data_IF_531593004439
#
_entry.id   IF_531593004439
#
_cell.length_a   1.000
_cell.length_b   1.000
_cell.length_c   1.000
_cell.angle_alpha   90.00
_cell.angle_beta   90.00
_cell.angle_gamma   90.00
#
_symmetry.space_group_name_H-M   'P 1'
#
loop_
_entity.id
_entity.type
_entity.pdbx_description
1 polymer ?
#
# COMPACT_ATOMS: atom_id res chain seq x y z
N UNK A 1 18.04 -27.62 -21.31
CA UNK A 1 18.59 -28.45 -20.18
C UNK A 1 18.43 -29.75 -19.99
N UNK A 2 20.00 -30.42 -20.19
CA UNK A 2 19.31 -32.27 -20.35
C UNK A 2 19.17 -33.06 -19.06
N UNK A 3 18.06 -33.32 -19.06
CA UNK A 3 17.61 -34.26 -17.83
C UNK A 3 18.12 -35.76 -18.07
N UNK A 4 18.72 -35.97 -17.17
CA UNK A 4 19.00 -37.82 -16.94
C UNK A 4 17.99 -38.44 -16.56
N UNK A 5 17.40 -39.59 -16.78
CA UNK A 5 16.21 -40.20 -16.72
C UNK A 5 16.43 -40.76 -15.56
N UNK A 6 16.43 -40.40 -14.21
CA UNK A 6 16.04 -41.62 -13.47
C UNK A 6 15.09 -41.97 -12.89
N UNK A 7 14.39 -42.89 -13.05
CA UNK A 7 12.96 -43.06 -12.58
C UNK A 7 12.39 -42.96 -11.59
N UNK A 8 11.17 -42.27 -11.42
CA UNK A 8 10.87 -42.55 -9.90
C UNK A 8 10.26 -40.62 -9.82
N UNK A 9 8.85 -40.72 -9.40
CA UNK A 9 8.02 -39.52 -9.44
C UNK A 9 8.52 -38.01 -10.15
N UNK A 10 8.41 -37.75 -11.06
CA UNK A 10 8.85 -36.37 -11.54
C UNK A 10 8.75 -35.31 -10.29
N UNK A 11 9.16 -35.03 -9.58
CA UNK A 11 9.44 -33.50 -8.50
C UNK A 11 9.50 -32.66 -9.89
N UNK A 12 8.20 -31.97 -9.71
CA UNK A 12 8.32 -30.94 -10.09
C UNK A 12 8.42 -29.65 -9.14
N UNK A 13 10.42 -28.87 -9.75
CA UNK A 13 10.88 -28.18 -9.18
C UNK A 13 10.68 -26.53 -9.74
N UNK A 14 9.90 -25.72 -8.88
CA UNK A 14 9.61 -24.91 -9.07
C UNK A 14 10.30 -23.63 -8.52
N UNK A 15 11.04 -22.72 -9.56
CA UNK A 15 12.08 -21.74 -8.84
C UNK A 15 11.29 -20.22 -9.15
N UNK A 16 11.15 -19.94 -8.15
CA UNK A 16 10.00 -18.36 -8.10
C UNK A 16 11.74 -17.11 -8.25
N UNK A 17 11.38 -16.44 -9.00
CA UNK A 17 12.27 -15.22 -8.59
C UNK A 17 12.45 -14.47 -8.03
N UNK A 18 13.64 -13.66 -8.09
CA UNK A 18 13.48 -12.45 -7.07
C UNK A 18 14.49 -10.76 -7.58
N UNK A 19 15.15 -11.90 -8.51
CA UNK A 19 15.95 -10.66 -9.38
C UNK A 19 16.60 -10.80 -10.41
N UNK A 20 16.13 -10.64 -12.08
CA UNK A 20 16.90 -10.88 -12.91
C UNK A 20 18.03 -9.90 -13.31
N UNK A 21 19.23 -9.85 -14.19
CA UNK A 21 20.47 -9.41 -14.54
C UNK A 21 20.38 -8.97 -15.93
N UNK A 22 19.93 -7.94 -17.04
CA UNK A 22 21.06 -8.14 -17.84
C UNK A 22 22.44 -7.79 -18.43
N UNK A 23 23.09 -8.96 -19.16
CA UNK A 23 24.24 -8.63 -19.61
C UNK A 23 24.40 -7.61 -20.24
N UNK A 24 25.71 -6.75 -20.63
CA UNK A 24 25.70 -6.37 -21.67
C UNK A 24 25.13 -5.97 -23.15
N UNK A 25 25.28 -7.44 -24.10
CA UNK A 25 24.45 -7.40 -25.13
C UNK A 25 23.58 -6.92 -25.01
N UNK A 26 22.64 -8.05 -23.80
CA UNK A 26 21.01 -7.66 -23.89
C UNK A 26 20.73 -6.23 -23.44
N UNK A 27 21.16 -5.72 -22.51
CA UNK A 27 21.25 -4.22 -22.38
C UNK A 27 21.24 -3.53 -23.48
N UNK A 28 22.46 -4.06 -24.83
CA UNK A 28 22.45 -3.27 -25.49
C UNK A 28 21.34 -3.00 -26.94
N UNK A 29 20.15 -4.37 -26.44
CA UNK A 29 19.71 -4.90 -27.70
C UNK A 29 18.20 -3.99 -27.49
N UNK A 30 18.19 -4.12 -25.73
CA UNK A 30 16.97 -2.93 -25.25
C UNK A 30 17.53 -1.68 -25.24
N UNK A 31 18.31 -0.92 -25.35
CA UNK A 31 18.44 0.64 -25.84
C UNK A 31 18.51 0.18 -27.38
N UNK A 32 18.56 -0.14 -28.16
CA UNK A 32 18.43 -0.02 -29.42
C UNK A 32 16.76 0.18 -30.31
N UNK A 33 16.59 -0.72 -29.70
CA UNK A 33 15.44 -1.29 -29.43
C UNK A 33 14.35 0.09 -28.88
N UNK A 34 14.76 0.72 -27.45
CA UNK A 34 14.00 2.10 -27.33
C UNK A 34 14.21 3.35 -28.08
N UNK A 35 15.87 2.95 -29.22
CA UNK A 35 16.02 4.39 -30.23
C UNK A 35 14.54 4.15 -30.88
N UNK A 36 14.50 3.07 -31.16
CA UNK A 36 13.54 2.82 -32.48
C UNK A 36 11.93 2.85 -32.20
N UNK A 37 11.65 2.61 -31.09
CA UNK A 37 9.91 2.89 -30.35
C UNK A 37 9.67 4.15 -29.85
N UNK A 38 10.57 5.25 -29.17
CA UNK A 38 10.61 5.98 -28.43
C UNK A 38 9.49 6.99 -28.91
N UNK A 39 8.76 7.62 -28.22
CA UNK A 39 8.50 6.86 -26.95
C UNK A 39 7.84 5.93 -26.62
N UNK A 40 8.54 5.28 -25.36
CA UNK A 40 7.34 4.21 -25.42
C UNK A 40 5.92 4.07 -25.40
N UNK A 41 5.00 3.81 -25.66
CA UNK A 41 3.16 3.79 -25.34
C UNK A 41 2.93 3.03 -24.10
N UNK A 42 3.39 2.33 -24.38
CA UNK A 42 2.76 1.44 -23.32
C UNK A 42 3.82 0.70 -22.26
N UNK A 43 3.58 0.76 -20.77
CA UNK A 43 4.34 -0.14 -19.67
C UNK A 43 4.85 -1.23 -20.04
N UNK A 44 6.30 -1.46 -20.08
CA UNK A 44 7.10 -2.74 -20.36
C UNK A 44 6.93 -3.44 -19.13
N UNK A 45 7.24 -4.52 -18.40
CA UNK A 45 7.08 -5.24 -17.16
C UNK A 45 7.85 -6.36 -17.61
N UNK A 46 8.67 -6.67 -16.74
CA UNK A 46 10.11 -7.63 -16.74
C UNK A 46 9.42 -9.24 -16.93
N UNK A 47 8.67 -9.31 -15.88
CA UNK A 47 8.17 -10.04 -15.15
C UNK A 47 7.06 -10.44 -16.34
N UNK A 48 5.97 -10.18 -16.54
CA UNK A 48 4.83 -10.28 -17.61
C UNK A 48 5.60 -10.17 -19.21
N UNK A 49 6.32 -9.64 -19.48
CA UNK A 49 7.17 -9.21 -21.24
C UNK A 49 8.34 -9.85 -21.42
N UNK A 50 9.12 -10.40 -20.54
CA UNK A 50 10.11 -11.18 -20.21
C UNK A 50 10.02 -12.44 -19.96
N UNK A 51 10.02 -12.47 -18.58
CA UNK A 51 10.19 -13.81 -18.05
C UNK A 51 9.13 -14.66 -18.46
N UNK A 52 7.60 -14.59 -18.29
CA UNK A 52 6.98 -15.27 -19.52
C UNK A 52 6.90 -16.13 -20.58
N UNK A 53 7.99 -15.63 -21.26
CA UNK A 53 8.68 -16.05 -22.69
C UNK A 53 9.53 -16.60 -23.19
N UNK A 54 10.38 -16.79 -21.76
CA UNK A 54 12.06 -17.45 -21.82
C UNK A 54 11.45 -18.63 -21.46
N UNK A 55 12.28 -19.47 -22.21
CA UNK A 55 12.04 -21.19 -22.00
C UNK A 55 11.42 -21.96 -23.28
N UNK A 56 12.18 -23.19 -23.11
CA UNK A 56 11.60 -24.24 -24.16
C UNK A 56 10.15 -24.26 -24.44
N UNK A 57 9.48 -23.73 -23.24
CA UNK A 57 7.85 -24.52 -23.07
C UNK A 57 7.03 -23.20 -23.04
N UNK A 58 7.93 -22.33 -23.40
CA UNK A 58 7.34 -20.57 -23.65
C UNK A 58 6.17 -20.99 -24.77
N UNK A 59 4.80 -20.67 -24.63
CA UNK A 59 3.79 -21.10 -25.40
C UNK A 59 3.39 -19.61 -25.91
N UNK A 60 3.83 -19.19 -26.83
CA UNK A 60 3.39 -17.73 -27.45
C UNK A 60 1.99 -17.77 -27.91
N UNK A 61 1.67 -17.72 -26.49
CA UNK A 61 -0.11 -17.51 -26.12
C UNK A 61 -0.17 -16.78 -27.24
N UNK A 62 -1.40 -17.02 -27.54
CA UNK A 62 -1.92 -15.60 -28.59
C UNK A 62 -2.71 -14.96 -27.39
N UNK A 63 -2.03 -13.66 -27.01
CA UNK A 63 -1.78 -12.72 -26.33
C UNK A 63 -3.20 -11.60 -26.62
N UNK A 64 -4.11 -12.12 -27.89
CA UNK A 64 -4.49 -10.98 -27.84
C UNK A 64 -5.84 -11.06 -27.08
N UNK A 65 -6.37 -12.30 -26.15
CA UNK A 65 -7.48 -12.62 -25.61
C UNK A 65 -7.61 -11.86 -24.18
N UNK A 66 -6.63 -11.74 -23.37
CA UNK A 66 -6.90 -11.64 -21.93
C UNK A 66 -6.22 -10.38 -21.02
N UNK A 67 -6.86 -8.62 -21.58
CA UNK A 67 -6.47 -7.92 -20.55
C UNK A 67 -5.37 -6.84 -21.54
N UNK A 68 -5.92 -6.57 -22.49
CA UNK A 68 -5.43 -5.45 -23.00
C UNK A 68 -3.91 -5.00 -24.30
N UNK A 69 -3.41 -6.04 -23.84
CA UNK A 69 -2.01 -6.43 -25.17
C UNK A 69 -2.09 -5.60 -26.48
N UNK A 70 -1.96 -4.76 -26.57
CA UNK A 70 -1.89 -4.64 -28.46
C UNK A 70 -0.65 -3.47 -28.95
N UNK A 71 0.22 -3.29 -27.83
CA UNK A 71 1.60 -2.01 -28.29
C UNK A 71 2.25 -2.84 -28.75
N UNK A 72 3.75 -2.97 -27.72
CA UNK A 72 5.64 -2.64 -28.23
C UNK A 72 5.87 -4.39 -27.49
N UNK A 73 4.85 -5.27 -26.57
CA UNK A 73 5.16 -6.56 -26.17
C UNK A 73 5.61 -7.30 -27.12
N UNK A 74 5.20 -8.08 -28.12
CA UNK A 74 5.37 -8.31 -29.15
C UNK A 74 6.82 -8.25 -29.67
N UNK A 75 7.27 -6.90 -29.94
CA UNK A 75 8.50 -6.51 -30.41
C UNK A 75 9.49 -6.83 -29.33
N UNK A 76 9.20 -6.53 -28.07
CA UNK A 76 10.40 -7.23 -26.95
C UNK A 76 10.76 -8.46 -27.19
N UNK A 77 9.75 -9.40 -27.49
CA UNK A 77 9.70 -10.68 -27.72
C UNK A 77 10.64 -11.32 -28.80
N UNK A 78 10.25 -10.66 -29.85
CA UNK A 78 11.09 -10.74 -30.68
C UNK A 78 12.89 -10.23 -31.02
N UNK A 79 13.23 -9.42 -30.45
CA UNK A 79 14.55 -9.02 -30.00
C UNK A 79 15.07 -10.03 -28.99
N UNK A 80 14.68 -10.41 -27.76
CA UNK A 80 15.09 -11.23 -26.93
C UNK A 80 14.93 -12.38 -26.89
N UNK A 81 13.91 -13.15 -28.13
CA UNK A 81 13.81 -14.64 -28.04
C UNK A 81 15.62 -15.43 -28.48
N UNK A 82 16.57 -14.67 -28.78
CA UNK A 82 17.35 -15.56 -29.32
C UNK A 82 18.60 -15.23 -27.91
N UNK A 83 18.37 -14.63 -27.05
CA UNK A 83 18.74 -14.62 -25.36
C UNK A 83 18.45 -15.52 -24.60
N UNK A 84 20.45 -16.37 -24.69
CA UNK A 84 20.02 -17.03 -23.39
C UNK A 84 19.55 -17.23 -22.05
N UNK A 85 18.63 -17.79 -21.38
CA UNK A 85 18.62 -17.44 -19.75
C UNK A 85 19.08 -18.04 -18.99
N UNK A 86 20.00 -17.88 -18.43
CA UNK A 86 20.76 -18.46 -17.20
C UNK A 86 20.19 -18.28 -15.64
N UNK A 87 19.31 -19.65 -15.28
CA UNK A 87 19.49 -19.51 -13.23
C UNK A 87 20.36 -20.00 -12.69
N UNK A 88 20.33 -18.93 -11.81
CA UNK A 88 21.17 -19.10 -10.75
C UNK A 88 20.32 -19.39 -9.61
N UNK A 89 20.37 -20.74 -8.58
CA UNK A 89 19.22 -21.25 -7.46
C UNK A 89 19.89 -20.99 -6.43
N UNK A 90 19.93 -20.27 -5.69
CA UNK A 90 20.03 -20.03 -4.06
C UNK A 90 19.64 -20.79 -3.13
N UNK A 91 19.96 -22.32 -2.63
CA UNK A 91 19.43 -23.23 -2.16
C UNK A 91 19.47 -22.76 -0.62
N UNK A 92 19.86 -22.13 -0.18
CA UNK A 92 19.94 -20.73 0.84
C UNK A 92 18.91 -19.73 1.34
N UNK A 93 18.87 -19.58 0.67
CA UNK A 93 18.14 -18.44 -0.03
C UNK A 93 16.64 -18.69 0.80
N UNK A 94 15.94 -17.51 1.74
CA UNK A 94 14.82 -16.87 2.24
C UNK A 94 13.81 -16.20 1.43
N UNK A 95 12.67 -16.47 1.27
CA UNK A 95 12.54 -15.30 0.44
C UNK A 95 10.82 -15.06 1.32
N UNK A 96 10.55 -13.80 1.84
CA UNK A 96 10.17 -13.17 2.68
C UNK A 96 9.08 -12.23 1.78
N UNK A 97 7.48 -12.32 1.28
CA UNK A 97 6.67 -11.74 0.91
C UNK A 97 6.00 -11.18 1.80
N UNK A 98 6.11 -9.79 1.11
CA UNK A 98 5.90 -8.84 2.29
C UNK A 98 4.34 -8.14 0.95
N UNK A 99 3.37 -8.64 -0.05
CA UNK A 99 2.29 -8.53 -0.97
C UNK A 99 0.96 -8.15 -0.25
N UNK A 100 0.75 -8.53 1.08
CA UNK A 100 -0.55 -8.03 1.31
C UNK A 100 0.09 -7.24 2.64
N UNK A 101 -1.10 -6.82 3.28
CA UNK A 101 -0.82 -5.66 4.95
C UNK A 101 -0.73 -6.69 5.50
N UNK A 102 -1.27 -8.16 6.13
CA UNK A 102 -1.06 -8.66 6.63
C UNK A 102 -0.14 -9.65 6.61
N UNK A 103 0.48 -10.02 5.44
CA UNK A 103 1.78 -10.47 5.37
C UNK A 103 3.18 -9.33 5.63
N UNK A 104 3.29 -8.04 5.75
CA UNK A 104 3.48 -7.08 5.85
C UNK A 104 4.22 -6.64 7.60
N UNK A 105 2.43 -7.11 8.43
CA UNK A 105 2.56 -6.86 9.95
C UNK A 105 3.30 -7.93 10.15
N UNK A 106 2.61 -9.68 9.83
CA UNK A 106 3.34 -10.81 10.60
C UNK A 106 4.75 -10.87 10.17
N UNK A 107 5.59 -10.32 9.20
CA UNK A 107 6.88 -10.25 8.70
C UNK A 107 7.83 -9.65 9.75
N UNK A 108 7.10 -8.23 9.52
CA UNK A 108 8.07 -7.16 10.16
C UNK A 108 7.72 -7.12 11.45
N UNK A 109 6.94 -7.58 12.37
CA UNK A 109 6.14 -7.17 13.82
C UNK A 109 5.98 -8.99 14.17
N UNK A 110 6.23 -9.64 13.82
CA UNK A 110 5.55 -11.20 14.31
C UNK A 110 6.67 -12.43 13.55
N UNK A 111 7.34 -11.99 12.88
CA UNK A 111 8.49 -12.95 12.17
C UNK A 111 10.14 -12.55 13.09
N UNK A 112 10.15 -13.61 13.85
CA UNK A 112 11.46 -13.71 14.62
C UNK A 112 12.51 -14.20 13.54
N UNK A 113 12.35 -14.99 12.48
CA UNK A 113 13.29 -15.39 11.56
C UNK A 113 13.68 -14.15 10.34
N UNK A 114 12.74 -13.34 10.20
CA UNK A 114 12.83 -12.23 9.15
C UNK A 114 13.56 -10.93 9.70
N UNK A 115 13.23 -10.84 11.24
CA UNK A 115 13.72 -10.40 12.34
C UNK A 115 15.57 -10.54 12.61
N UNK A 116 15.91 -11.78 12.92
CA UNK A 116 17.57 -12.04 12.56
C UNK A 116 17.97 -12.17 11.66
N UNK A 117 17.64 -12.01 10.52
CA UNK A 117 18.29 -12.61 9.38
C UNK A 117 18.26 -11.21 9.03
N UNK A 118 17.25 -10.44 8.83
CA UNK A 118 17.66 -8.92 8.12
C UNK A 118 18.42 -8.14 9.05
N UNK A 119 18.41 -8.50 10.23
CA UNK A 119 18.83 -8.04 11.43
C UNK A 119 17.88 -6.49 11.58
N UNK A 120 16.64 -6.71 12.13
CA UNK A 120 15.81 -5.18 11.89
C UNK A 120 15.37 -5.38 13.60
N UNK A 121 15.12 -3.77 13.79
CA UNK A 121 14.70 -3.42 14.87
C UNK A 121 13.67 -3.08 15.06
N UNK A 122 12.71 -2.94 15.97
CA UNK A 122 11.35 -2.38 16.52
C UNK A 122 11.60 -1.29 16.92
N UNK A 123 12.13 0.05 17.03
CA UNK A 123 12.48 1.22 17.37
C UNK A 123 13.97 2.09 16.63
N UNK A 124 13.48 2.49 15.42
CA UNK A 124 14.52 2.34 14.55
C UNK A 124 14.45 4.01 14.30
N UNK A 125 15.07 5.02 14.61
CA UNK A 125 15.39 6.57 14.09
C UNK A 125 14.32 7.10 14.92
N UNK A 126 13.52 6.57 15.44
CA UNK A 126 12.39 7.54 16.54
C UNK A 126 12.29 8.14 17.85
N UNK A 127 11.78 8.64 18.51
CA UNK A 127 12.19 9.32 19.60
C UNK A 127 10.71 9.64 20.52
N UNK A 128 10.83 9.48 21.83
CA UNK A 128 8.74 9.71 22.55
C UNK A 128 9.28 11.04 22.67
N UNK A 129 8.28 11.10 23.15
CA UNK A 129 7.60 12.83 23.71
C UNK A 129 6.62 12.24 24.79
N UNK A 130 6.97 13.28 25.71
CA UNK A 130 7.81 14.69 26.24
C UNK A 130 9.01 13.02 26.37
N UNK A 131 10.68 14.05 26.01
CA UNK A 131 11.57 13.35 26.43
C UNK A 131 12.00 12.73 27.72
N UNK A 132 11.37 12.40 28.50
CA UNK A 132 10.97 11.96 30.11
C UNK A 132 11.29 10.54 29.91
N UNK A 133 12.65 9.83 31.27
CA UNK A 133 12.86 8.52 31.58
C UNK A 133 11.54 7.46 31.08
N UNK A 134 11.71 6.61 30.00
CA UNK A 134 10.49 5.83 29.96
C UNK A 134 9.97 5.58 31.27
N UNK A 135 8.94 5.44 31.26
CA UNK A 135 7.37 5.03 32.88
C UNK A 135 7.58 3.28 32.70
N UNK A 136 8.67 2.94 33.85
CA UNK A 136 8.19 1.28 33.89
C UNK A 136 7.20 0.78 33.31
N UNK A 137 6.85 -0.12 32.12
CA UNK A 137 5.58 -0.17 32.03
C UNK A 137 4.68 0.22 30.57
N UNK A 138 5.82 0.50 30.05
CA UNK A 138 5.39 1.13 28.63
C UNK A 138 4.45 0.26 27.84
N UNK A 139 3.63 1.16 27.23
CA UNK A 139 3.19 0.15 26.64
C UNK A 139 3.38 0.00 24.70
N UNK A 140 4.31 0.09 24.59
CA UNK A 140 4.81 0.27 22.86
C UNK A 140 5.51 -0.61 22.78
N UNK A 141 5.19 -1.61 21.92
CA UNK A 141 5.83 -2.66 21.77
C UNK A 141 5.51 -3.33 19.87
N UNK A 142 4.57 -1.97 19.47
CA UNK A 142 5.06 -2.58 17.88
C UNK A 142 6.38 -2.07 17.45
N UNK A 143 6.13 -1.91 15.72
CA UNK A 143 7.26 -1.47 15.03
C UNK A 143 7.58 0.44 14.75
N UNK A 144 8.37 0.76 15.43
CA UNK A 144 8.24 2.27 14.83
C UNK A 144 9.19 2.68 14.43
N UNK A 145 9.20 3.63 13.36
CA UNK A 145 10.15 3.71 12.33
C UNK A 145 10.30 5.14 11.82
N UNK A 146 11.30 6.57 12.28
CA UNK A 146 11.24 7.45 11.89
C UNK A 146 10.45 8.44 12.12
N UNK A 147 9.99 7.87 13.49
CA UNK A 147 8.65 8.44 14.06
C UNK A 147 8.64 9.49 15.53
N UNK A 148 8.15 10.17 15.99
CA UNK A 148 7.92 10.69 17.54
C UNK A 148 6.65 10.33 17.82
N UNK A 149 6.48 9.67 18.91
CA UNK A 149 5.42 9.25 19.33
C UNK A 149 5.14 9.56 21.20
N UNK A 150 4.02 9.80 21.66
CA UNK A 150 3.57 10.43 22.73
C UNK A 150 4.09 9.04 23.77
N UNK A 151 4.34 9.59 24.82
CA UNK A 151 5.27 7.90 25.71
C UNK A 151 4.03 7.62 26.58
N UNK A 152 3.52 8.09 26.56
CA UNK A 152 1.82 7.36 27.53
C UNK A 152 0.80 6.79 26.09
N UNK A 153 1.45 6.77 24.68
CA UNK A 153 0.85 5.53 23.45
C UNK A 153 0.71 4.34 24.07
N UNK A 154 -0.19 3.60 23.25
CA UNK A 154 -0.24 2.05 23.00
C UNK A 154 -0.15 1.92 21.89
N UNK A 155 1.10 1.00 21.54
CA UNK A 155 1.34 0.75 20.23
C UNK A 155 1.57 -1.11 20.95
N UNK A 156 0.48 -1.85 19.95
CA UNK A 156 0.52 -3.13 20.25
C UNK A 156 1.81 -4.09 19.19
N UNK A 157 2.41 -4.93 19.61
CA UNK A 157 3.26 -5.82 18.85
C UNK A 157 2.98 -5.71 17.76
N UNK A 158 1.67 -6.10 16.90
CA UNK A 158 1.19 -6.13 15.54
C UNK A 158 1.14 -5.12 14.93
N UNK A 159 1.61 -3.91 15.43
CA UNK A 159 1.47 -2.76 14.75
C UNK A 159 2.69 -2.23 14.39
N UNK A 160 2.43 -0.68 12.83
CA UNK A 160 3.36 -0.52 12.25
C UNK A 160 3.11 0.84 12.28
N UNK A 161 4.14 1.80 12.89
CA UNK A 161 4.31 3.01 12.72
C UNK A 161 5.44 3.18 12.07
N UNK A 162 5.21 4.17 10.63
CA UNK A 162 6.11 5.00 10.19
C UNK A 162 6.13 6.12 10.00
N UNK A 163 7.03 6.80 9.52
CA UNK A 163 7.05 8.53 9.36
C UNK A 163 6.03 9.23 10.67
N UNK A 164 5.32 9.15 11.20
CA UNK A 164 4.32 9.59 12.20
C UNK A 164 4.72 10.54 13.34
N UNK A 165 3.86 11.57 13.26
CA UNK A 165 3.88 12.88 14.63
C UNK A 165 3.30 12.45 15.45
N UNK A 166 3.18 11.99 16.66
CA UNK A 166 2.21 12.18 17.45
C UNK A 166 2.67 12.52 19.08
N UNK A 167 1.95 13.76 19.31
CA UNK A 167 2.75 14.10 20.34
C UNK A 167 1.56 14.60 21.51
N UNK A 168 0.71 13.65 21.23
CA UNK A 168 -0.36 13.52 22.79
C UNK A 168 -1.08 11.65 22.40
N UNK A 169 -1.32 11.28 23.51
CA UNK A 169 -1.38 9.99 23.46
C UNK A 169 -1.99 9.22 22.64
N UNK A 170 -1.42 8.37 21.70
CA UNK A 170 -2.44 7.47 21.17
C UNK A 170 -2.60 6.41 21.68
N UNK A 171 -3.60 5.58 21.30
CA UNK A 171 -4.14 3.86 21.43
C UNK A 171 -4.21 2.94 20.38
N UNK A 172 -3.37 2.69 19.72
CA UNK A 172 -3.45 1.84 18.29
C UNK A 172 -4.05 0.56 18.79
N UNK A 173 -5.04 -0.14 18.04
CA UNK A 173 -5.24 -1.06 17.79
C UNK A 173 -4.26 -2.70 17.16
N UNK A 174 -4.76 -3.61 17.45
CA UNK A 174 -4.03 -4.44 16.61
C UNK A 174 -4.15 -4.72 15.17
N UNK A 175 -2.84 -5.40 14.94
CA UNK A 175 -2.75 -5.31 13.30
C UNK A 175 -3.22 -3.80 12.01
N UNK A 176 -2.43 -2.93 12.79
CA UNK A 176 -2.62 -1.83 12.11
C UNK A 176 -1.10 -1.49 11.43
N UNK A 177 -1.15 -0.30 10.05
CA UNK A 177 -0.10 0.10 9.57
C UNK A 177 -0.62 1.54 9.80
N UNK A 178 0.12 2.19 10.07
CA UNK A 178 -0.22 3.94 9.89
C UNK A 178 1.26 4.59 9.49
N UNK A 179 0.85 5.54 8.45
CA UNK A 179 2.05 6.02 7.87
C UNK A 179 2.08 7.60 7.85
N UNK A 180 3.05 8.16 7.65
CA UNK A 180 2.77 9.54 7.81
C UNK A 180 1.64 10.26 8.24
N UNK A 181 1.07 10.23 9.59
CA UNK A 181 0.11 9.75 10.07
C UNK A 181 0.44 11.42 11.18
N UNK A 182 -0.72 12.25 11.38
CA UNK A 182 0.20 13.36 12.71
C UNK A 182 -0.95 13.75 13.34
N UNK A 183 -0.63 14.16 14.78
CA UNK A 183 -1.70 14.36 15.96
C UNK A 183 -0.42 15.55 16.50
N UNK A 184 -1.30 16.78 16.41
CA UNK A 184 -0.22 17.79 16.95
C UNK A 184 -1.27 19.12 17.34
N UNK A 185 -1.17 19.71 18.47
CA UNK A 185 -1.84 21.04 18.94
C UNK A 185 -2.97 20.30 19.67
N UNK A 186 -3.22 19.18 19.88
CA UNK A 186 -4.46 18.72 20.63
C UNK A 186 -3.75 18.69 22.39
N UNK A 187 -4.65 19.37 23.11
CA UNK A 187 -4.87 19.19 24.95
C UNK A 187 -5.84 18.32 25.59
N UNK A 188 -5.02 17.51 26.40
CA UNK A 188 -6.11 16.64 27.03
C UNK A 188 -6.61 15.41 26.26
N UNK A 189 -5.98 14.97 25.21
CA UNK A 189 -7.02 14.03 24.72
C UNK A 189 -5.99 12.87 24.13
N UNK A 190 -6.73 12.06 24.41
CA UNK A 190 -5.76 10.05 23.82
C UNK A 190 -7.08 10.02 22.89
N UNK A 191 -5.87 9.57 21.52
CA UNK A 191 -6.59 9.41 20.32
C UNK A 191 -6.85 8.21 20.43
N UNK A 192 -8.03 7.11 19.56
CA UNK A 192 -8.49 6.04 19.81
C UNK A 192 -8.31 5.35 18.63
N UNK A 193 -7.55 4.69 17.71
CA UNK A 193 -7.61 4.43 16.43
C UNK A 193 -8.05 2.30 16.26
N UNK A 194 -8.89 2.19 15.68
CA UNK A 194 -9.38 0.71 15.97
C UNK A 194 -8.10 -0.30 15.55
N UNK A 195 -8.30 -1.43 15.80
CA UNK A 195 -7.49 -2.15 15.22
C UNK A 195 -7.84 -3.02 13.54
N UNK A 196 -6.61 -3.69 12.73
CA UNK A 196 -7.22 -4.07 11.68
C UNK A 196 -7.16 -3.11 10.71
N UNK A 197 -6.48 -1.92 10.21
CA UNK A 197 -6.60 -1.18 9.23
C UNK A 197 -5.06 -0.66 8.99
N UNK A 198 -5.33 -0.43 7.48
CA UNK A 198 -4.04 0.70 7.45
C UNK A 198 -4.61 2.08 7.44
N UNK A 199 -3.72 3.33 7.75
CA UNK A 199 -3.92 4.66 7.88
C UNK A 199 -2.77 5.19 7.39
N UNK A 200 -3.14 6.18 5.99
CA UNK A 200 -1.67 7.10 5.87
C UNK A 200 -2.40 8.49 5.26
N UNK A 201 -1.14 9.35 5.89
CA UNK A 201 -1.41 10.78 5.22
C UNK A 201 -1.09 11.19 3.70
N UNK A 202 -1.43 11.90 2.92
CA UNK A 202 -1.02 11.99 1.41
C UNK A 202 -1.27 13.60 1.64
N UNK A 203 0.31 14.30 1.04
CA UNK A 203 -0.75 15.64 0.61
C UNK A 203 -0.89 15.51 -0.55
N UNK A 204 -2.04 16.46 -1.11
CA UNK A 204 -2.92 16.68 -2.49
C UNK A 204 -2.68 18.23 -2.94
N UNK A 205 -2.43 18.70 -4.08
CA UNK A 205 -2.39 19.82 -4.96
C UNK A 205 -3.17 19.41 -6.23
N UNK A 206 -4.45 19.63 -6.35
CA UNK A 206 -4.81 19.61 -7.66
C UNK A 206 -5.46 20.69 -7.94
N UNK A 207 -6.46 20.46 -9.22
CA UNK A 207 -6.76 22.27 -9.53
C UNK A 207 -7.84 23.04 -8.82
N UNK A 208 -8.60 22.17 -8.19
CA UNK A 208 -9.63 22.49 -7.12
C UNK A 208 -9.34 22.73 -5.82
N UNK A 209 -8.19 21.82 -5.50
CA UNK A 209 -8.09 21.39 -4.12
C UNK A 209 -6.65 21.39 -3.55
N UNK A 210 -5.94 22.10 -2.14
CA UNK A 210 -5.06 21.90 -1.95
C UNK A 210 -4.88 21.64 -0.17
N UNK A 211 -4.51 20.65 -0.02
CA UNK A 211 -4.19 20.64 1.35
C UNK A 211 -3.93 18.89 1.75
N UNK A 212 -4.35 18.58 2.72
CA UNK A 212 -3.74 16.65 3.05
C UNK A 212 -5.50 16.20 3.46
N UNK A 213 -4.32 14.72 2.91
CA UNK A 213 -6.35 13.91 2.70
C UNK A 213 -5.80 12.25 3.64
N UNK A 214 -6.19 12.17 4.92
CA UNK A 214 -5.79 11.02 5.51
C UNK A 214 -6.34 9.80 4.64
N UNK A 215 -6.11 8.59 4.00
CA UNK A 215 -6.66 6.97 3.75
C UNK A 215 -6.93 6.35 4.68
N UNK A 216 -8.28 5.37 4.99
CA UNK A 216 -7.86 4.37 5.74
C UNK A 216 -9.24 2.85 4.98
N UNK A 217 -8.32 1.61 5.07
CA UNK A 217 -8.89 0.53 4.83
C UNK A 217 -8.46 -0.27 5.85
N UNK A 218 -9.66 -1.35 5.87
CA UNK A 218 -9.63 -2.51 6.35
C UNK A 218 -8.56 -3.58 5.83
N UNK A 219 -7.42 -4.11 7.21
CA UNK A 219 -6.32 -4.55 6.51
C UNK A 219 -6.60 -5.96 5.56
N UNK A 220 -8.41 -6.24 5.10
CA UNK A 220 -9.22 -7.48 4.67
C UNK A 220 -9.69 -6.47 3.20
N UNK A 221 -9.96 -5.91 3.46
CA UNK A 221 -10.20 -4.76 2.01
C UNK A 221 -9.68 -5.21 0.90
N UNK A 222 -10.84 -5.49 -0.13
CA UNK A 222 -10.53 -5.72 -1.42
C UNK A 222 -10.83 -4.56 -2.42
N UNK A 223 -9.46 -3.70 -2.32
CA UNK A 223 -9.57 -2.34 -3.12
C UNK A 223 -9.97 -2.15 -4.65
N UNK A 224 -9.67 -3.35 -4.97
CA UNK A 224 -9.97 -3.43 -6.75
C UNK A 224 -11.20 -4.44 -6.98
N UNK A 225 -11.44 -4.97 -6.20
CA UNK A 225 -13.10 -5.40 -6.36
C UNK A 225 -13.51 -5.07 -7.16
N UNK A 226 -14.33 -5.22 -8.14
CA UNK A 226 -15.12 -4.56 -9.22
C UNK A 226 -16.42 -4.95 -9.36
N UNK A 227 -17.65 -3.92 -9.10
CA UNK A 227 -18.99 -4.67 -8.69
C UNK A 227 -19.67 -3.59 -9.39
N UNK A 228 -21.23 -4.07 -9.94
CA UNK A 228 -21.96 -3.21 -10.66
C UNK A 228 -22.59 -2.64 -9.81
N UNK A 229 -22.98 -3.12 -8.69
CA UNK A 229 -24.26 -2.65 -7.95
C UNK A 229 -23.08 -2.29 -6.43
N UNK A 230 -23.43 -0.82 -6.28
CA UNK A 230 -22.67 0.24 -5.45
C UNK A 230 -22.83 -0.37 -4.44
N UNK A 231 -24.40 -1.08 -3.98
CA UNK A 231 -24.38 -0.92 -2.50
C UNK A 231 -23.97 -2.56 -1.78
N UNK A 232 -23.56 -3.25 -2.82
CA UNK A 232 -22.78 -4.35 -2.28
C UNK A 232 -21.40 -4.13 -2.24
N UNK A 233 -20.51 -3.07 -2.24
CA UNK A 233 -19.41 -2.36 -1.99
C UNK A 233 -19.05 -2.76 -0.33
N UNK A 234 -18.03 -3.45 0.08
CA UNK A 234 -18.10 -3.48 1.19
C UNK A 234 -16.66 -2.80 1.86
N UNK A 235 -17.06 -1.89 2.78
CA UNK A 235 -15.84 -1.34 3.66
C UNK A 235 -16.01 -1.39 5.33
N UNK A 236 -14.47 -1.87 5.36
CA UNK A 236 -14.69 -2.67 6.63
C UNK A 236 -15.74 -3.73 6.76
N UNK A 237 -15.52 -4.35 6.17
CA UNK A 237 -16.86 -5.73 6.08
C UNK A 237 -18.04 -5.18 6.37
N UNK A 238 -18.53 -3.55 5.84
CA UNK A 238 -19.87 -3.11 5.80
C UNK A 238 -20.09 -2.75 4.45
N UNK A 239 -21.02 -3.05 4.14
CA UNK A 239 -21.80 -2.95 2.90
C UNK A 239 -22.63 -1.44 3.11
N UNK A 240 -21.84 -0.56 1.62
CA UNK A 240 -22.08 0.43 1.15
C UNK A 240 -23.40 0.85 1.24
N UNK A 241 -24.35 0.26 1.05
CA UNK A 241 -26.13 0.35 1.44
C UNK A 241 -26.13 0.41 2.58
N UNK A 242 -25.95 -0.03 3.55
CA UNK A 242 -25.97 -0.01 5.07
C UNK A 242 -25.09 1.16 5.63
N UNK A 243 -24.11 1.59 5.32
CA UNK A 243 -23.63 3.27 5.22
C UNK A 243 -24.31 4.24 4.76
N UNK A 244 -24.77 4.06 3.55
CA UNK A 244 -25.48 5.48 3.40
C UNK A 244 -26.96 5.46 3.97
N UNK A 245 -27.62 3.91 4.55
CA UNK A 245 -29.19 4.13 5.16
C UNK A 245 -28.36 5.12 6.60
N UNK A 246 -27.44 4.55 7.29
CA UNK A 246 -26.79 5.54 8.59
C UNK A 246 -26.37 6.41 8.40
N UNK A 247 -26.48 6.94 7.60
CA UNK A 247 -25.84 8.65 6.97
C UNK A 247 -24.06 8.35 7.48
N UNK A 248 -23.44 7.33 6.77
CA UNK A 248 -21.94 7.60 7.34
C UNK A 248 -21.23 7.89 6.68
N UNK A 249 -21.62 7.52 5.14
CA UNK A 249 -21.48 7.55 3.67
C UNK A 249 -22.25 8.71 2.83
N UNK A 250 -22.20 9.88 1.85
CA UNK A 250 -23.32 10.42 1.61
C UNK A 250 -24.07 9.59 0.41
N UNK A 251 -25.04 10.15 0.43
CA UNK A 251 -26.10 9.33 -0.72
C UNK A 251 -25.76 10.11 -2.17
N UNK A 252 -24.91 9.32 -2.86
CA UNK A 252 -24.28 10.32 -4.25
C UNK A 252 -23.21 10.72 -4.30
N UNK A 253 -22.28 10.86 -5.41
CA UNK A 253 -21.45 11.64 -5.87
C UNK A 253 -20.06 10.91 -5.02
N UNK A 254 -20.34 9.79 -4.70
CA UNK A 254 -19.08 8.55 -3.99
C UNK A 254 -18.12 8.91 -5.47
N UNK A 255 -18.85 8.19 -6.48
CA UNK A 255 -18.22 7.39 -7.90
C UNK A 255 -18.18 8.99 -9.24
N UNK A 256 -17.88 8.84 -10.08
CA UNK A 256 -17.15 9.57 -10.98
C UNK A 256 -18.60 9.07 -12.23
N UNK A 257 -20.09 9.78 -12.25
CA UNK A 257 -20.78 9.49 -13.40
C UNK A 257 -21.73 8.14 -12.98
N UNK A 258 -21.96 7.17 -14.28
CA UNK A 258 -22.64 6.26 -14.56
C UNK A 258 -21.18 5.18 -14.89
N UNK A 259 -20.59 4.78 -14.14
CA UNK A 259 -19.46 4.01 -13.96
C UNK A 259 -20.33 2.37 -14.58
N UNK A 260 -20.04 1.84 -15.37
CA UNK A 260 -20.35 0.19 -15.56
C UNK A 260 -20.20 -0.59 -14.20
N UNK A 261 -18.93 -0.40 -13.70
CA UNK A 261 -18.72 -1.08 -12.47
C UNK A 261 -17.81 0.08 -11.21
N UNK A 262 -17.50 -0.61 -10.58
CA UNK A 262 -17.17 0.68 -9.15
C UNK A 262 -16.14 -0.47 -8.02
N UNK A 263 -15.48 0.12 -7.60
CA UNK A 263 -14.26 -0.32 -6.16
C UNK A 263 -14.15 0.48 -5.48
N UNK A 264 -13.79 0.25 -4.51
CA UNK A 264 -13.19 1.15 -2.91
C UNK A 264 -12.17 2.13 -3.71
N UNK A 265 -11.44 1.37 -4.75
CA UNK A 265 -10.35 2.31 -5.39
C UNK A 265 -10.90 3.73 -5.90
N UNK A 266 -11.90 3.72 -6.69
CA UNK A 266 -12.60 4.94 -7.52
C UNK A 266 -13.54 5.83 -6.38
N UNK A 267 -13.64 5.28 -4.93
CA UNK A 267 -15.04 5.87 -3.99
C UNK A 267 -14.13 7.04 -3.06
N UNK A 268 -15.02 7.90 -3.44
CA UNK A 268 -14.77 9.71 -3.23
C UNK A 268 -14.53 9.32 -0.99
N UNK A 269 -14.40 8.99 -0.64
CA UNK A 269 -14.46 8.88 1.28
C UNK A 269 -13.82 9.60 1.80
N UNK A 270 -12.68 10.28 1.56
CA UNK A 270 -11.74 10.64 1.81
C UNK A 270 -12.16 12.20 2.05
N UNK A 271 -11.75 13.44 3.02
CA UNK A 271 -11.72 14.53 3.14
C UNK A 271 -10.73 15.24 3.25
N UNK A 272 -10.54 16.21 1.94
CA UNK A 272 -9.28 17.37 1.79
C UNK A 272 -9.32 17.80 3.27
N UNK A 273 -8.78 18.43 3.97
CA UNK A 273 -8.33 19.07 4.92
C UNK A 273 -6.94 20.21 5.28
N UNK A 274 -6.80 21.39 6.02
CA UNK A 274 -5.95 21.97 5.65
C UNK A 274 -4.80 21.81 6.09
N UNK A 275 -4.69 20.50 7.52
CA UNK A 275 -3.59 20.25 8.15
C UNK A 275 -3.49 18.68 8.28
N UNK A 276 -2.80 17.92 8.22
CA UNK A 276 -2.18 16.30 8.44
C UNK A 276 -3.12 15.52 10.01
N UNK A 277 -3.35 16.61 10.75
CA UNK A 277 -3.80 16.63 11.99
C UNK A 277 -5.73 16.38 11.68
N UNK A 278 -6.08 17.70 10.95
CA UNK A 278 -7.80 17.71 10.82
C UNK A 278 -8.06 16.61 9.88
N UNK A 279 -6.86 16.07 8.99
CA UNK A 279 -7.14 15.17 7.83
C UNK A 279 -7.41 13.41 8.72
N UNK A 280 -6.52 13.50 9.50
CA UNK A 280 -6.17 12.14 10.76
C UNK A 280 -7.86 12.03 11.47
N UNK A 281 -8.03 12.98 12.08
CA UNK A 281 -8.78 13.19 12.90
C UNK A 281 -10.10 12.89 12.07
N UNK A 282 -10.69 13.46 10.88
CA UNK A 282 -11.72 13.45 9.79
C UNK A 282 -11.72 11.83 9.45
N UNK A 283 -10.67 11.65 8.95
CA UNK A 283 -10.64 10.09 8.40
C UNK A 283 -11.15 9.17 9.81
N UNK A 284 -10.34 9.30 10.92
CA UNK A 284 -10.55 8.56 11.96
C UNK A 284 -12.12 8.24 12.61
N UNK A 285 -12.85 9.78 12.58
CA UNK A 285 -14.52 9.48 12.66
C UNK A 285 -14.91 8.85 11.85
N UNK A 286 -14.71 8.53 10.52
CA UNK A 286 -15.33 8.10 9.57
C UNK A 286 -15.18 6.48 9.67
N UNK A 287 -13.90 6.29 10.07
CA UNK A 287 -13.66 4.81 10.64
C UNK A 287 -14.19 4.30 11.73
N UNK A 288 -14.10 4.84 12.63
CA UNK A 288 -14.98 4.52 14.08
C UNK A 288 -16.20 4.35 13.62
N UNK A 289 -16.87 5.45 13.10
CA UNK A 289 -18.80 5.66 12.56
C UNK A 289 -18.73 4.05 12.27
N UNK A 290 -17.81 3.69 11.11
CA UNK A 290 -18.50 2.11 10.53
C UNK A 290 -17.96 0.96 11.54
N UNK A 291 -16.77 0.57 12.20
CA UNK A 291 -16.55 -0.11 12.90
C UNK A 291 -17.51 -0.32 14.21
N UNK A 292 -17.88 0.99 15.06
CA UNK A 292 -18.69 0.69 15.93
C UNK A 292 -19.97 0.96 15.30
N UNK A 293 -20.56 1.08 13.88
CA UNK A 293 -21.93 1.13 13.62
C UNK A 293 -22.89 2.43 14.08
N UNK A 294 -21.95 3.50 14.36
CA UNK A 294 -22.72 4.75 14.62
C UNK A 294 -22.33 5.93 13.46
N UNK A 295 -23.87 6.32 13.96
CA UNK A 295 -23.59 7.91 12.50
C UNK A 295 -22.47 8.79 13.38
N UNK A 296 -22.40 9.33 11.61
CA UNK A 296 -20.99 10.54 12.03
C UNK A 296 -21.75 11.59 12.23
N UNK A 297 -21.11 12.47 13.44
CA UNK A 297 -21.34 13.71 13.87
C UNK A 297 -21.20 14.76 13.15
N UNK A 298 -20.29 14.91 12.14
CA UNK A 298 -20.47 15.74 10.71
C UNK A 298 -20.98 15.36 9.88
N UNK A 299 -21.94 16.45 9.20
CA UNK A 299 -21.91 15.90 7.82
C UNK A 299 -21.40 15.94 6.46
N UNK A 300 -21.56 15.00 5.74
CA UNK A 300 -20.90 14.69 4.54
C UNK A 300 -20.44 15.98 3.66
N UNK A 301 -21.69 16.84 3.53
CA UNK A 301 -21.73 17.41 2.12
C UNK A 301 -20.64 18.94 2.02
N UNK A 302 -19.82 18.89 3.55
CA UNK A 302 -19.13 20.53 3.11
C UNK A 302 -17.61 20.72 2.94
N UNK A 303 -17.63 19.18 2.46
CA UNK A 303 -15.57 19.39 2.59
C UNK A 303 -15.84 18.41 0.94
N UNK A 304 -14.57 18.61 0.40
CA UNK A 304 -14.41 18.10 -0.58
C UNK A 304 -13.74 16.87 -0.84
N UNK A 305 -14.28 15.49 -1.03
CA UNK A 305 -14.21 14.39 -1.05
C UNK A 305 -13.03 13.88 -2.19
N UNK A 306 -12.02 12.75 -1.46
CA UNK A 306 -11.47 12.18 -2.94
C UNK A 306 -11.40 10.68 -2.81
N UNK A 307 -10.70 9.89 -3.54
CA UNK A 307 -10.56 8.41 -3.84
C UNK A 307 -9.18 8.55 -4.25
N UNK A 308 -9.08 7.10 -3.84
CA UNK A 308 -7.70 6.39 -4.48
C UNK A 308 -6.72 7.18 -5.22
N UNK A 309 -7.60 6.83 -6.81
CA UNK A 309 -7.55 7.17 -7.86
C UNK A 309 -7.09 9.05 -7.79
N UNK A 310 -7.83 9.66 -7.16
CA UNK A 310 -7.82 11.08 -7.00
C UNK A 310 -6.75 11.70 -6.42
N UNK A 311 -6.32 11.01 -5.83
CA UNK A 311 -4.93 10.69 -4.77
C UNK A 311 -3.65 10.53 -5.50
N UNK A 312 -3.58 9.36 -6.53
CA UNK A 312 -2.56 9.25 -7.15
C UNK A 312 -2.31 9.94 -8.63
N UNK A 313 -3.61 11.33 -9.03
CA UNK A 313 -3.08 12.56 -9.94
C UNK A 313 -2.75 13.77 -9.26
N UNK A 314 -3.08 13.37 -7.77
CA UNK A 314 -2.62 14.79 -7.11
C UNK A 314 -2.04 15.23 -6.22
N UNK A 315 -1.43 13.99 -6.11
CA UNK A 315 0.00 13.96 -4.78
C UNK A 315 0.95 15.19 -4.96
N UNK A 316 1.40 15.57 -4.02
CA UNK A 316 2.59 16.82 -3.63
C UNK A 316 3.38 16.15 -3.09
N UNK A 317 4.30 15.05 -3.76
CA UNK A 317 5.34 14.39 -3.65
C UNK A 317 6.36 15.44 -2.79
N UNK A 318 6.74 16.15 -3.31
CA UNK A 318 7.50 17.98 -2.19
C UNK A 318 7.27 18.12 -1.22
N UNK A 319 6.21 17.95 -0.79
CA UNK A 319 5.84 18.72 0.05
C UNK A 319 5.21 17.59 1.12
N UNK A 320 4.99 16.01 0.93
CA UNK A 320 5.40 14.97 1.81
C UNK A 320 6.97 14.82 2.21
N UNK A 321 7.98 15.20 1.42
CA UNK A 321 9.03 14.82 1.78
C UNK A 321 9.75 15.98 2.87
N UNK A 322 8.81 17.15 2.16
CA UNK A 322 9.73 18.71 3.50
C UNK A 322 8.59 17.86 5.22
N UNK A 323 7.46 17.14 4.93
CA UNK A 323 6.89 17.06 6.21
C UNK A 323 7.83 15.60 7.13
N UNK A 324 8.16 15.06 5.91
CA UNK A 324 8.57 13.74 6.46
C UNK A 324 10.40 14.27 7.43
N UNK A 325 10.98 14.99 6.62
CA UNK A 325 12.02 15.37 7.18
C UNK A 325 11.84 16.61 8.36
N UNK A 326 10.91 16.94 8.78
CA UNK A 326 10.11 18.10 9.95
C UNK A 326 9.98 16.81 10.99
N UNK A 327 9.91 15.62 10.79
CA UNK A 327 9.73 15.31 12.14
C UNK A 327 10.08 15.30 13.46
N UNK A 328 11.24 15.26 13.57
CA UNK A 328 12.06 16.05 14.66
C UNK A 328 12.89 17.40 14.54
N UNK A 329 12.06 18.29 14.01
CA UNK A 329 11.82 19.71 13.79
C UNK A 329 11.15 20.55 14.74
#
# INVERSE_FOLDING_TARGET
MRFLPTGGVRKELTYTDSAFFFDHSVALKLLRFYQDIKPVTEEIDAYRDFLQLLGCRSKVCDLKTQQGGSGDQPKVQDILRDCELQVIVLPLSRFYHLGTMREYVDNICLSESFAKELNVSRFVRSRLVPAEPLVPGSQISGVVMHSLVHQQSTIPHSAVLEYCKFQVPVQVGDNCILSNCRLEGLTDSCVQVPGNLIMFTVSVSGAACKGYVTVAFGIDDDLKLSLRDEGKLCYFGQNFAKLVERNVIGSGSLFKGSAASVSLWEAKLFSVRPTMTAAFLSTLELVQAVVEGMQRAVGWESSTHVSMEDILEWKDISEMLKHQSAIFS
#
